data_IF_513785709309
#
_entry.id   IF_513785709309
#
_cell.length_a   1.000
_cell.length_b   1.000
_cell.length_c   1.000
_cell.angle_alpha   90.00
_cell.angle_beta   90.00
_cell.angle_gamma   90.00
#
_symmetry.space_group_name_H-M   'P 1'
#
loop_
_entity.id
_entity.type
_entity.pdbx_description
1 polymer ?
#
# COMPACT_ATOMS: atom_id res chain seq x y z
N UNK A 1 12.44 16.34 -20.84
CA UNK A 1 11.97 14.93 -21.63
C UNK A 1 12.68 13.91 -21.54
N UNK A 2 14.20 14.04 -20.62
CA UNK A 2 14.81 12.55 -20.48
C UNK A 2 13.94 12.26 -18.59
N UNK A 3 13.36 13.11 -17.78
CA UNK A 3 13.01 12.93 -16.40
C UNK A 3 11.96 12.44 -16.90
N UNK A 4 10.76 12.36 -18.26
CA UNK A 4 9.84 11.46 -17.99
C UNK A 4 10.27 9.94 -18.38
N UNK A 5 11.27 9.98 -19.42
CA UNK A 5 11.67 8.55 -19.73
C UNK A 5 12.30 7.90 -18.44
N UNK A 6 12.89 8.66 -17.83
CA UNK A 6 13.28 7.58 -16.42
C UNK A 6 12.34 6.88 -15.56
N UNK A 7 11.32 8.21 -15.32
CA UNK A 7 9.91 7.69 -14.87
C UNK A 7 9.23 6.67 -15.40
N UNK A 8 9.11 6.78 -16.87
CA UNK A 8 8.33 5.99 -17.66
C UNK A 8 8.99 4.37 -17.04
N UNK A 9 10.44 3.83 -17.73
CA UNK A 9 11.11 3.20 -17.40
C UNK A 9 11.16 2.15 -16.08
N UNK A 10 11.23 3.22 -15.22
CA UNK A 10 11.36 2.60 -13.74
C UNK A 10 9.79 2.11 -13.50
N UNK A 11 8.33 2.77 -13.65
CA UNK A 11 7.38 2.00 -13.66
C UNK A 11 7.26 0.94 -14.77
N UNK A 12 7.09 0.79 -15.64
CA UNK A 12 7.47 -0.65 -16.10
C UNK A 12 8.24 -1.89 -15.89
N UNK A 13 9.45 -1.65 -14.75
CA UNK A 13 10.50 -2.08 -14.21
C UNK A 13 9.84 -3.14 -12.84
N UNK A 14 9.50 -2.10 -12.34
CA UNK A 14 8.55 -2.14 -10.93
C UNK A 14 7.44 -2.80 -11.43
N UNK A 15 6.55 -2.77 -12.06
CA UNK A 15 5.30 -3.45 -12.61
C UNK A 15 5.45 -4.93 -12.81
N UNK A 16 6.51 -5.08 -13.78
CA UNK A 16 7.26 -6.64 -14.00
C UNK A 16 7.57 -7.39 -12.78
N UNK A 17 8.13 -6.47 -11.78
CA UNK A 17 9.17 -6.99 -10.52
C UNK A 17 7.91 -7.55 -9.76
N UNK A 18 7.04 -6.55 -9.26
CA UNK A 18 5.56 -6.72 -8.77
C UNK A 18 4.80 -8.31 -9.01
N UNK A 19 4.92 -8.15 -10.77
CA UNK A 19 4.45 -9.51 -10.71
C UNK A 19 4.95 -10.40 -10.76
N UNK A 20 6.09 -10.84 -10.91
CA UNK A 20 6.81 -11.55 -10.66
C UNK A 20 6.99 -12.08 -9.01
N UNK A 21 7.23 -11.04 -8.37
CA UNK A 21 7.28 -11.14 -6.69
C UNK A 21 6.38 -11.46 -5.74
N UNK A 22 4.70 -11.45 -6.56
CA UNK A 22 3.65 -11.78 -5.86
C UNK A 22 3.30 -13.08 -6.37
N UNK A 23 4.17 -13.63 -7.04
CA UNK A 23 3.95 -15.46 -7.18
C UNK A 23 4.61 -16.15 -6.25
N UNK A 24 4.40 -17.23 -5.59
CA UNK A 24 5.14 -17.99 -5.09
C UNK A 24 6.52 -18.81 -5.69
N UNK A 25 7.62 -18.16 -5.34
CA UNK A 25 8.70 -18.77 -6.12
C UNK A 25 9.03 -20.51 -6.70
N UNK A 26 8.09 -20.98 -5.60
CA UNK A 26 7.99 -22.89 -6.23
C UNK A 26 6.91 -22.73 -7.52
N UNK A 27 5.91 -22.24 -7.93
CA UNK A 27 4.87 -21.78 -8.75
C UNK A 27 5.53 -21.75 -9.87
N UNK A 28 4.83 -21.98 -11.26
CA UNK A 28 5.58 -21.70 -12.73
C UNK A 28 4.40 -20.43 -12.72
N UNK A 29 4.90 -19.52 -13.46
CA UNK A 29 4.54 -17.94 -13.53
C UNK A 29 4.12 -17.88 -15.12
N UNK A 30 2.82 -17.96 -15.38
CA UNK A 30 2.02 -17.44 -16.97
C UNK A 30 1.94 -16.29 -16.65
N UNK A 31 2.89 -15.48 -17.36
CA UNK A 31 2.73 -13.75 -17.84
C UNK A 31 2.56 -13.55 -18.44
N UNK A 32 1.21 -12.42 -18.03
CA UNK A 32 0.50 -11.79 -19.01
C UNK A 32 0.94 -9.91 -18.87
N UNK A 33 1.45 -9.69 -20.00
CA UNK A 33 1.70 -8.28 -20.17
C UNK A 33 0.11 -7.63 -19.64
N UNK A 34 -0.53 -7.43 -20.07
CA UNK A 34 -1.92 -6.36 -19.99
C UNK A 34 -2.40 -6.39 -18.15
N UNK A 35 -2.46 -7.94 -17.92
CA UNK A 35 -2.26 -7.94 -16.28
C UNK A 35 -1.25 -7.25 -15.86
N UNK A 36 -0.30 -6.94 -15.68
CA UNK A 36 1.09 -6.54 -15.20
C UNK A 36 1.07 -5.18 -14.70
N UNK A 37 -0.17 -4.74 -16.00
CA UNK A 37 -0.09 -3.00 -16.25
C UNK A 37 -1.96 -2.89 -15.96
N UNK A 38 -2.56 -3.63 -15.18
CA UNK A 38 -4.00 -3.38 -15.01
C UNK A 38 -3.44 -2.70 -13.35
N UNK A 39 -4.33 -1.80 -13.31
CA UNK A 39 -4.59 -0.71 -12.55
C UNK A 39 -5.55 -0.79 -11.40
N UNK A 40 -6.38 -2.28 -11.75
CA UNK A 40 -7.52 -2.96 -11.10
C UNK A 40 -6.74 -4.13 -10.61
N UNK A 41 -7.11 -4.78 -9.07
CA UNK A 41 -6.35 -6.32 -8.58
C UNK A 41 -5.14 -5.88 -8.10
N UNK A 42 -4.62 -7.36 -8.30
CA UNK A 42 -2.92 -7.20 -7.82
C UNK A 42 -2.13 -6.94 -8.20
N UNK A 43 -1.40 -5.63 -8.37
CA UNK A 43 -0.93 -5.18 -9.40
C UNK A 43 -0.11 -3.72 -8.52
N UNK A 44 1.29 -4.07 -9.29
CA UNK A 44 2.43 -2.60 -8.34
C UNK A 44 1.26 -1.43 -8.92
N UNK A 45 0.84 -0.90 -9.83
CA UNK A 45 0.54 0.23 -10.29
C UNK A 45 -0.70 0.46 -9.33
N UNK A 46 -2.07 -0.71 -8.68
CA UNK A 46 -2.79 -0.45 -7.96
C UNK A 46 -2.41 -0.14 -6.57
N UNK A 47 -1.18 -0.71 -5.64
CA UNK A 47 -0.49 0.05 -5.10
C UNK A 47 0.38 1.79 -4.80
N UNK A 48 1.23 1.44 -5.86
CA UNK A 48 1.66 3.12 -6.05
C UNK A 48 0.24 3.74 -6.02
N UNK A 49 -0.75 3.62 -6.21
CA UNK A 49 -1.65 4.56 -6.57
C UNK A 49 -2.14 5.20 -5.22
N UNK A 50 -2.65 4.19 -4.92
CA UNK A 50 -3.02 4.06 -3.51
C UNK A 50 -1.62 5.18 -2.54
N UNK A 51 -0.69 4.54 -2.61
CA UNK A 51 0.25 5.66 -1.78
C UNK A 51 0.23 6.53 -2.11
N UNK A 52 0.46 7.11 -3.71
CA UNK A 52 0.69 8.39 -4.01
C UNK A 52 -1.25 9.14 -3.59
N UNK A 53 -2.08 8.98 -3.13
CA UNK A 53 -3.64 8.94 -3.19
C UNK A 53 -3.40 9.32 -1.33
N UNK A 54 -2.71 8.60 -0.82
CA UNK A 54 -2.47 8.69 0.55
C UNK A 54 -1.41 10.19 0.91
N UNK A 55 -0.02 10.25 0.92
CA UNK A 55 0.40 10.81 -0.09
C UNK A 55 -0.09 12.85 -0.31
N UNK A 56 -0.76 12.69 -1.33
CA UNK A 56 -1.82 13.89 -1.17
C UNK A 56 -2.74 13.89 -0.01
N UNK A 57 -3.59 13.35 0.55
CA UNK A 57 -4.15 13.41 1.69
C UNK A 57 -3.70 13.97 2.97
N UNK A 58 -2.38 13.46 2.89
CA UNK A 58 -0.98 13.69 4.45
C UNK A 58 -0.69 15.28 3.68
N UNK A 59 -0.39 15.51 2.91
CA UNK A 59 0.10 16.93 2.07
C UNK A 59 -0.72 17.80 2.54
N UNK A 60 -2.57 17.86 2.53
CA UNK A 60 -3.01 18.57 2.90
C UNK A 60 -3.44 18.81 4.52
N UNK A 61 -2.54 18.11 5.62
CA UNK A 61 -3.06 17.71 6.72
C UNK A 61 -1.67 17.78 7.20
N UNK A 62 -0.40 18.80 6.67
CA UNK A 62 0.97 19.03 7.17
C UNK A 62 0.97 19.33 8.93
N UNK A 63 -0.09 19.83 9.45
CA UNK A 63 -0.04 20.73 10.47
C UNK A 63 -1.59 20.26 11.70
N UNK A 64 -1.42 18.68 11.73
CA UNK A 64 -2.50 18.12 12.43
C UNK A 64 -1.83 17.51 13.39
N UNK A 65 -2.11 17.83 14.54
CA UNK A 65 -1.53 17.22 15.80
C UNK A 65 -2.90 15.67 16.21
N UNK A 66 -1.68 14.78 16.12
CA UNK A 66 -2.92 13.54 16.20
C UNK A 66 -3.05 13.87 18.04
N UNK A 67 -4.53 13.91 18.31
CA UNK A 67 -5.34 13.92 19.54
C UNK A 67 -6.63 12.72 19.46
N UNK A 68 -5.74 11.74 20.40
CA UNK A 68 -6.98 10.56 20.59
C UNK A 68 -7.79 10.71 21.80
N UNK A 69 -9.00 11.14 21.59
CA UNK A 69 -10.18 10.98 22.72
C UNK A 69 -10.97 9.55 22.56
N UNK A 70 -11.22 8.66 23.66
CA UNK A 70 -12.02 7.76 23.23
C UNK A 70 -12.78 7.58 21.64
N UNK A 71 -11.94 7.18 21.24
CA UNK A 71 -12.41 6.62 19.59
C UNK A 71 -13.26 5.20 19.71
N UNK A 72 -14.40 5.65 19.48
CA UNK A 72 -15.38 4.30 18.85
C UNK A 72 -14.86 4.30 16.91
N UNK A 73 -14.20 3.08 17.15
CA UNK A 73 -13.61 2.65 15.57
C UNK A 73 -14.90 1.61 15.03
N UNK A 74 -14.71 2.12 13.70
CA UNK A 74 -15.22 1.42 13.05
C UNK A 74 -14.91 0.42 12.54
N UNK A 75 -15.44 -0.91 11.99
CA UNK A 75 -15.32 -2.04 11.74
C UNK A 75 -13.99 -2.35 10.83
N UNK A 76 -14.16 -1.64 9.67
CA UNK A 76 -13.03 -1.41 8.79
C UNK A 76 -11.65 -0.88 9.56
N UNK A 77 -11.66 0.25 10.04
CA UNK A 77 -10.64 0.92 10.73
C UNK A 77 -10.04 -0.49 12.28
N UNK A 78 -10.60 -1.11 12.49
CA UNK A 78 -10.14 -2.53 13.49
C UNK A 78 -9.49 -3.37 12.69
N UNK A 79 -10.10 -3.88 11.58
CA UNK A 79 -9.56 -5.10 10.25
C UNK A 79 -8.06 -4.48 9.89
N UNK A 80 -8.44 -3.25 9.63
CA UNK A 80 -7.07 -2.56 8.78
C UNK A 80 -5.73 -2.42 9.65
N UNK A 81 -6.16 -2.04 11.63
CA UNK A 81 -5.18 -2.19 12.40
C UNK A 81 -4.28 -3.63 12.43
N UNK A 82 -5.12 -4.59 12.59
CA UNK A 82 -4.91 -5.91 12.61
C UNK A 82 -3.99 -6.29 11.13
N UNK A 83 -4.26 -6.11 9.96
CA UNK A 83 -3.65 -6.31 9.54
C UNK A 83 -2.53 -5.97 9.18
N UNK A 84 -2.05 -4.31 9.68
CA UNK A 84 -0.73 -3.86 10.22
C UNK A 84 -0.34 -4.28 10.87
N UNK A 85 -0.73 -4.81 12.04
CA UNK A 85 0.16 -5.50 13.05
C UNK A 85 0.80 -6.90 12.44
N UNK A 86 -0.46 -7.67 11.88
CA UNK A 86 0.49 -8.58 11.22
C UNK A 86 1.76 -8.72 10.29
N UNK A 87 2.08 -7.59 10.26
CA UNK A 87 2.93 -7.44 9.18
C UNK A 87 4.32 -7.99 9.52
N UNK A 88 4.68 -8.33 11.01
CA UNK A 88 5.91 -8.62 11.63
C UNK A 88 5.96 -10.23 11.39
N UNK A 89 4.78 -10.43 11.49
CA UNK A 89 4.41 -12.42 11.75
C UNK A 89 4.69 -12.54 10.24
N UNK A 90 4.17 -12.26 9.05
CA UNK A 90 4.19 -11.65 7.35
C UNK A 90 5.79 -11.83 7.34
N UNK A 91 6.42 -11.00 7.66
CA UNK A 91 8.11 -10.73 7.49
C UNK A 91 9.17 -11.84 8.18
N UNK A 92 8.47 -12.44 9.29
CA UNK A 92 9.66 -13.23 10.04
C UNK A 92 8.83 -14.37 8.78
N UNK A 93 7.95 -15.12 8.74
CA UNK A 93 7.63 -16.12 7.44
C UNK A 93 8.16 -16.17 6.23
N UNK A 94 7.98 -15.01 5.75
CA UNK A 94 8.96 -14.56 4.23
C UNK A 94 10.66 -15.04 4.74
N UNK A 95 10.93 -14.53 5.00
CA UNK A 95 12.27 -14.82 5.66
C UNK A 95 13.17 -16.53 5.74
N UNK A 96 11.71 -17.13 6.75
CA UNK A 96 12.16 -18.23 7.01
C UNK A 96 11.77 -19.38 6.11
N UNK A 97 10.65 -18.45 5.24
CA UNK A 97 10.44 -19.54 3.78
C UNK A 97 11.16 -19.19 2.78
N UNK A 98 11.68 -18.16 2.44
CA UNK A 98 12.34 -17.62 1.34
C UNK A 98 11.39 -17.13 0.07
N UNK A 99 10.18 -16.93 1.05
CA UNK A 99 8.95 -16.69 -0.09
C UNK A 99 8.73 -14.86 0.02
N UNK A 100 9.38 -13.95 -0.86
CA UNK A 100 8.99 -13.33 -0.56
C UNK A 100 7.17 -12.71 -1.28
N UNK A 101 6.72 -13.55 -1.76
CA UNK A 101 5.31 -13.47 -2.27
C UNK A 101 4.19 -13.07 -1.12
N UNK A 102 4.90 -13.35 0.25
CA UNK A 102 4.02 -13.17 1.53
C UNK A 102 3.80 -12.05 1.64
N UNK A 103 4.86 -11.09 1.07
CA UNK A 103 4.73 -9.44 1.66
C UNK A 103 3.95 -8.78 0.67
N UNK A 104 4.37 -9.65 -0.98
CA UNK A 104 3.56 -8.65 -2.08
C UNK A 104 1.92 -8.83 -1.92
N UNK A 105 1.82 -10.09 -1.56
CA UNK A 105 0.09 -10.36 -0.89
C UNK A 105 -0.57 -9.48 0.38
N UNK A 106 0.35 -9.49 1.36
CA UNK A 106 0.15 -9.06 2.18
C UNK A 106 -0.42 -7.43 2.29
N UNK A 107 0.55 -7.18 1.31
CA UNK A 107 0.31 -5.32 1.23
C UNK A 107 -0.80 -4.79 0.63
N UNK A 108 -1.09 -5.96 -0.72
CA UNK A 108 -2.28 -5.41 -1.85
C UNK A 108 -3.33 -5.80 -0.72
N UNK A 109 -3.72 -6.85 0.16
CA UNK A 109 -5.04 -6.72 1.14
C UNK A 109 -5.01 -5.71 1.81
N UNK A 110 -4.04 -5.07 2.25
CA UNK A 110 -3.67 -3.69 3.32
C UNK A 110 -4.43 -2.67 2.68
N UNK A 111 -3.94 -2.61 1.08
CA UNK A 111 -4.11 -1.59 0.18
C UNK A 111 -5.65 -2.08 -0.29
N UNK A 112 -6.11 -3.32 -0.24
CA UNK A 112 -7.19 -3.23 -1.05
C UNK A 112 -8.44 -2.89 0.10
N UNK A 113 -8.53 -3.46 1.49
CA UNK A 113 -9.28 -2.89 2.59
C UNK A 113 -9.05 -1.50 2.37
N UNK A 114 -7.81 -0.94 2.69
CA UNK A 114 -7.75 0.72 2.88
C UNK A 114 -8.56 1.67 1.73
N UNK A 115 -8.31 1.23 0.60
CA UNK A 115 -9.25 1.62 -0.70
C UNK A 115 -11.09 1.79 -0.38
N UNK A 116 -11.44 0.27 -0.12
CA UNK A 116 -12.86 -0.20 0.32
C UNK A 116 -12.61 0.76 1.69
N UNK A 117 -11.95 0.87 2.33
CA UNK A 117 -12.57 2.30 3.70
C UNK A 117 -12.63 3.51 3.03
N UNK A 118 -11.40 3.90 2.32
CA UNK A 118 -11.51 5.35 1.66
C UNK A 118 -12.62 5.90 1.03
N UNK A 119 -13.53 4.73 0.73
CA UNK A 119 -14.70 4.94 -0.41
C UNK A 119 -16.16 5.17 0.50
N UNK A 120 -15.75 4.73 1.85
CA UNK A 120 -17.31 4.19 2.68
C UNK A 120 -16.93 5.52 3.91
N UNK A 121 -16.02 6.02 4.00
CA UNK A 121 -15.76 6.83 5.26
C UNK A 121 -14.78 8.00 4.73
N UNK A 122 -15.60 9.21 5.31
CA UNK A 122 -14.34 10.65 5.00
C UNK A 122 -13.37 10.63 5.86
N UNK A 123 -12.35 11.01 5.61
CA UNK A 123 -10.88 11.11 6.02
C UNK A 123 -10.97 12.53 6.34
N UNK A 124 -11.50 13.39 5.61
CA UNK A 124 -11.21 14.91 6.07
C UNK A 124 -12.38 15.46 6.19
N UNK A 125 -12.72 16.12 6.96
CA UNK A 125 -14.06 16.52 7.54
C UNK A 125 -13.90 16.63 8.98
N UNK A 126 -14.32 16.52 9.81
CA UNK A 126 -14.78 16.77 11.51
C UNK A 126 -13.68 16.57 12.37
N UNK A 127 -12.85 17.59 12.91
CA UNK A 127 -11.42 17.79 13.80
C UNK A 127 -11.44 16.28 14.44
N UNK A 128 -11.82 16.18 14.99
CA UNK A 128 -11.71 14.67 16.32
C UNK A 128 -11.00 13.30 15.43
N UNK A 129 -12.52 12.71 14.83
CA UNK A 129 -12.37 11.72 13.98
C UNK A 129 -10.88 11.69 12.75
N UNK A 130 -11.18 12.72 12.41
CA UNK A 130 -9.99 13.02 11.06
C UNK A 130 -8.71 12.92 11.46
N UNK A 131 -8.46 13.06 12.77
CA UNK A 131 -7.09 12.78 13.48
C UNK A 131 -6.76 11.47 13.14
N UNK A 132 -7.51 10.43 14.46
CA UNK A 132 -7.11 9.41 14.13
C UNK A 132 -7.19 8.83 12.35
N UNK A 133 -7.79 8.92 11.75
CA UNK A 133 -8.28 8.45 10.18
C UNK A 133 -6.85 8.94 8.99
N UNK A 134 -6.28 10.26 9.42
CA UNK A 134 -5.53 10.72 9.14
C UNK A 134 -4.32 10.00 9.25
N UNK A 135 -3.87 9.78 10.70
CA UNK A 135 -2.60 8.90 11.19
C UNK A 135 -3.35 7.55 10.72
N UNK A 136 -3.98 6.53 11.02
CA UNK A 136 -4.30 5.25 10.40
C UNK A 136 -3.84 5.80 8.49
N UNK A 137 -3.82 6.35 7.92
CA UNK A 137 -3.70 6.25 6.18
C UNK A 137 -2.30 6.83 6.55
N UNK A 138 -1.45 7.48 7.56
CA UNK A 138 0.00 7.67 7.71
C UNK A 138 0.98 6.04 7.51
N UNK A 139 0.35 5.46 8.47
CA UNK A 139 0.67 3.81 8.99
C UNK A 139 0.22 2.80 8.00
N UNK A 140 -0.76 3.01 6.77
CA UNK A 140 -0.87 2.68 5.77
C UNK A 140 0.40 2.82 4.43
N UNK A 141 0.35 4.04 4.41
CA UNK A 141 1.27 4.35 3.45
C UNK A 141 2.91 4.33 3.90
N UNK A 142 3.36 4.33 5.33
CA UNK A 142 4.31 3.47 5.69
C UNK A 142 4.64 2.56 5.89
N UNK A 143 3.45 1.56 5.85
CA UNK A 143 3.54 -0.16 5.14
C UNK A 143 4.03 -0.13 3.63
N UNK A 144 3.37 0.22 3.34
CA UNK A 144 3.24 0.63 1.82
C UNK A 144 4.66 0.52 1.24
N UNK A 145 5.42 1.84 1.92
CA UNK A 145 6.57 2.27 1.65
C UNK A 145 7.73 1.02 1.86
N UNK A 146 7.62 0.21 2.95
CA UNK A 146 8.43 -0.59 3.74
C UNK A 146 8.25 -1.88 2.59
N UNK A 147 7.21 -2.75 2.47
CA UNK A 147 7.07 -3.26 1.80
C UNK A 147 7.36 -3.08 0.07
N UNK A 148 7.40 -1.99 -0.17
CA UNK A 148 7.49 -2.23 -1.54
C UNK A 148 9.16 -1.93 -1.66
N UNK A 149 9.66 -1.59 -0.64
CA UNK A 149 11.31 -1.30 -0.44
C UNK A 149 11.93 -2.70 -0.21
N UNK A 150 11.06 -3.21 0.46
CA UNK A 150 11.53 -5.00 0.76
C UNK A 150 11.83 -5.62 -0.90
N UNK A 151 10.91 -5.77 -1.13
CA UNK A 151 10.74 -5.70 -3.00
C UNK A 151 11.68 -5.03 -4.09
N UNK A 152 12.36 -4.25 -3.62
CA UNK A 152 13.13 -3.50 -4.54
C UNK A 152 12.30 -2.74 -5.24
N UNK A 153 11.09 -2.18 -4.79
CA UNK A 153 10.00 -1.27 -5.49
C UNK A 153 9.76 -0.14 -4.98
N UNK A 154 10.11 0.82 -5.64
CA UNK A 154 9.70 2.39 -5.48
C UNK A 154 8.32 2.71 -5.41
N UNK A 155 7.87 3.80 -4.56
CA UNK A 155 6.14 4.42 -4.87
C UNK A 155 7.04 5.83 -4.84
N UNK A 156 6.62 6.24 -5.73
CA UNK A 156 6.11 7.65 -5.71
C UNK A 156 5.31 8.49 -5.17
N UNK A 157 5.80 9.54 -4.93
CA UNK A 157 4.95 10.61 -4.31
C UNK A 157 3.53 11.39 -4.98
N UNK A 158 3.78 11.27 -6.47
CA UNK A 158 2.82 11.74 -7.23
C UNK A 158 2.58 10.67 -8.07
N UNK A 159 1.53 10.20 -8.70
CA UNK A 159 1.16 9.38 -10.20
C UNK A 159 0.18 10.34 -10.97
#
# INVERSE_FOLDING_TARGET
HQLHRRQRQMCIRDRLKYHILKVDPKKKILFNPEESIDFNGNTGPFIQYTYARIKSILNKNRNTTYEFNELKLAQKEKELIILLCEFRNILKNSVKTLNPSLIANHIYEVVKLYNSYYQTHTILGNKNINSFRVYLSEKVAMQIDKSMGLLGISVPNRM
#
